data_IF_642972620355
#
_entry.id   IF_642972620355
#
_cell.length_a   1.000
_cell.length_b   1.000
_cell.length_c   1.000
_cell.angle_alpha   90.00
_cell.angle_beta   90.00
_cell.angle_gamma   90.00
#
_symmetry.space_group_name_H-M   'P 1'
#
loop_
_entity.id
_entity.type
_entity.pdbx_description
1 polymer ?
#
# COMPACT_ATOMS: atom_id res chain seq x y z
N UNK A 1 21.64 -3.37 5.26
CA UNK A 1 20.47 -2.62 4.15
C UNK A 1 19.72 -3.86 3.97
N UNK A 2 18.42 -3.69 3.68
CA UNK A 2 17.17 -4.49 4.01
C UNK A 2 17.05 -5.39 2.60
N UNK A 3 16.68 -6.80 2.80
CA UNK A 3 16.77 -7.46 1.47
C UNK A 3 14.84 -7.41 0.79
N UNK A 4 14.72 -7.70 -0.25
CA UNK A 4 13.83 -7.82 -0.92
C UNK A 4 12.38 -8.11 -0.38
N UNK A 5 12.95 -9.28 0.42
CA UNK A 5 11.52 -10.30 1.43
C UNK A 5 11.39 -9.22 2.29
N UNK A 6 12.28 -8.58 2.99
CA UNK A 6 12.18 -8.13 4.11
C UNK A 6 11.11 -6.23 3.63
N UNK A 7 11.30 -6.17 2.29
CA UNK A 7 10.15 -5.45 1.92
C UNK A 7 9.12 -5.69 1.44
N UNK A 8 8.89 -6.62 0.71
CA UNK A 8 7.56 -6.99 0.69
C UNK A 8 6.84 -7.92 2.05
N UNK A 9 7.36 -7.82 3.18
CA UNK A 9 6.90 -7.72 4.27
C UNK A 9 6.71 -6.69 4.90
N UNK A 10 7.30 -5.45 4.91
CA UNK A 10 6.70 -4.15 4.89
C UNK A 10 5.51 -3.60 4.26
N UNK A 11 5.25 -4.27 3.20
CA UNK A 11 4.48 -4.05 2.36
C UNK A 11 3.04 -4.67 3.22
N UNK A 12 3.32 -6.04 3.03
CA UNK A 12 1.77 -7.01 3.96
C UNK A 12 1.41 -6.09 5.16
N UNK A 13 2.52 -6.02 6.19
CA UNK A 13 2.30 -5.36 7.52
C UNK A 13 1.43 -4.20 7.21
N UNK A 14 2.20 -3.11 6.59
CA UNK A 14 1.28 -2.05 5.90
C UNK A 14 -0.48 -1.91 5.61
N UNK A 15 -0.66 -2.81 4.85
CA UNK A 15 -2.11 -3.21 4.38
C UNK A 15 -2.65 -4.08 5.41
N UNK A 16 -1.97 -5.14 6.21
CA UNK A 16 -2.73 -5.58 7.52
C UNK A 16 -3.43 -4.06 8.28
N UNK A 17 -2.60 -3.05 8.71
CA UNK A 17 -2.54 -1.74 9.74
C UNK A 17 -3.55 -1.23 8.95
N UNK A 18 -3.38 -1.08 7.46
CA UNK A 18 -4.77 -0.20 6.97
C UNK A 18 -6.37 -0.25 7.02
N UNK A 19 -5.74 -2.05 6.90
CA UNK A 19 -7.19 -2.49 6.53
C UNK A 19 -8.01 -2.64 7.78
N UNK A 20 -6.95 -3.02 9.13
CA UNK A 20 -7.83 -2.89 10.62
C UNK A 20 -9.03 -1.91 11.00
N UNK A 21 -8.87 -0.46 9.94
CA UNK A 21 -9.49 0.54 10.35
C UNK A 21 -10.71 0.59 9.07
N UNK A 22 -9.80 0.50 7.55
CA UNK A 22 -10.65 0.50 6.40
C UNK A 22 -11.99 -0.76 6.99
N UNK A 23 -11.87 -1.61 7.58
CA UNK A 23 -12.92 -2.93 7.81
C UNK A 23 -14.19 -1.87 8.51
N UNK A 24 -13.86 -0.92 8.95
CA UNK A 24 -15.11 0.22 9.99
C UNK A 24 -15.93 0.35 8.76
N UNK A 25 -15.37 0.71 7.12
CA UNK A 25 -16.49 1.36 6.31
C UNK A 25 -16.01 2.67 5.96
N UNK A 26 -16.78 3.01 5.01
CA UNK A 26 -16.34 4.51 3.85
C UNK A 26 -16.69 5.45 5.09
N UNK A 27 -17.64 5.45 5.46
CA UNK A 27 -18.86 6.41 6.34
C UNK A 27 -17.68 6.76 7.43
N UNK A 28 -17.11 5.49 8.04
CA UNK A 28 -16.19 6.31 8.92
C UNK A 28 -14.75 5.90 8.77
N UNK A 29 -14.49 6.36 7.90
CA UNK A 29 -12.98 6.97 7.13
C UNK A 29 -13.59 8.60 7.04
N UNK A 30 -14.43 8.36 6.30
CA UNK A 30 -14.60 10.01 6.02
C UNK A 30 -14.84 11.03 6.80
N UNK A 31 -15.59 10.37 7.64
CA UNK A 31 -15.84 11.12 9.02
C UNK A 31 -14.83 11.05 10.36
N UNK A 32 -13.87 10.54 10.09
CA UNK A 32 -12.65 10.20 11.11
C UNK A 32 -11.19 10.49 10.55
N UNK A 33 -10.99 12.19 10.60
CA UNK A 33 -9.32 12.70 10.11
C UNK A 33 -8.18 11.39 11.16
N UNK A 34 -8.51 11.09 12.28
CA UNK A 34 -7.70 9.72 12.47
C UNK A 34 -7.10 8.43 11.39
N UNK A 35 -8.21 8.02 10.78
CA UNK A 35 -8.73 7.02 10.43
C UNK A 35 -7.73 6.94 9.01
N UNK A 36 -8.53 8.48 8.73
CA UNK A 36 -7.99 8.95 7.30
C UNK A 36 -6.47 9.21 7.22
N UNK A 37 -5.75 9.86 8.47
CA UNK A 37 -4.47 9.69 8.88
C UNK A 37 -3.59 8.46 8.47
N UNK A 38 -4.35 7.25 9.61
CA UNK A 38 -4.19 6.07 9.40
C UNK A 38 -3.69 5.65 8.10
N UNK A 39 -4.72 5.65 7.32
CA UNK A 39 -4.58 5.14 5.91
C UNK A 39 -3.95 5.55 5.19
N UNK A 40 -4.00 6.92 5.16
CA UNK A 40 -2.71 7.65 4.10
C UNK A 40 -1.27 7.16 5.11
N UNK A 41 -1.38 7.29 5.82
CA UNK A 41 0.02 6.81 6.48
C UNK A 41 0.79 5.43 6.36
N UNK A 42 0.19 4.28 6.09
CA UNK A 42 0.40 3.15 5.68
C UNK A 42 0.17 2.91 4.29
N UNK A 43 -0.25 3.79 3.30
CA UNK A 43 -0.21 3.72 1.68
C UNK A 43 1.34 4.45 1.51
N UNK A 44 1.23 5.35 2.08
CA UNK A 44 2.74 5.87 2.42
C UNK A 44 3.92 4.65 2.44
N UNK A 45 3.89 3.59 3.24
CA UNK A 45 4.93 2.59 3.49
C UNK A 45 4.89 1.46 2.62
N UNK A 46 3.65 1.38 2.05
CA UNK A 46 3.70 0.90 1.03
C UNK A 46 4.25 1.39 -0.25
N UNK A 47 4.10 2.20 -0.71
CA UNK A 47 5.05 3.29 -1.43
C UNK A 47 6.32 3.03 -1.33
N UNK A 48 7.12 3.57 0.01
CA UNK A 48 8.49 3.43 -0.25
C UNK A 48 9.04 2.18 -0.20
N UNK A 49 8.53 0.95 -0.12
CA UNK A 49 8.71 -0.17 0.38
C UNK A 49 8.76 -0.72 -0.93
N UNK A 50 7.69 -0.82 -2.00
CA UNK A 50 7.63 -0.66 -3.34
C UNK A 50 8.62 -0.26 -4.06
N UNK A 51 9.05 1.43 -3.86
CA UNK A 51 10.16 1.93 -4.61
C UNK A 51 11.18 1.40 -4.56
N UNK A 52 11.87 0.85 -2.58
CA UNK A 52 12.77 0.64 -2.60
C UNK A 52 13.00 -1.19 -2.70
N UNK A 53 12.24 -1.85 -3.66
CA UNK A 53 12.50 -3.06 -3.83
C UNK A 53 13.39 -2.89 -5.29
N UNK A 54 14.01 -4.03 -5.55
CA UNK A 54 15.06 -3.97 -6.14
C UNK A 54 14.69 -4.37 -7.57
N UNK A 55 15.14 -3.67 -9.05
CA UNK A 55 14.90 -3.34 -10.54
C UNK A 55 14.47 -5.42 -10.85
N UNK A 56 15.66 -6.01 -10.31
CA UNK A 56 15.88 -7.35 -10.54
C UNK A 56 14.89 -7.80 -9.87
N UNK A 57 14.09 -7.70 -8.65
CA UNK A 57 12.88 -8.22 -7.98
C UNK A 57 12.17 -7.96 -8.88
N UNK A 58 11.40 -6.64 -9.04
CA UNK A 58 10.42 -6.03 -10.18
C UNK A 58 10.10 -6.93 -11.60
N UNK A 59 11.73 -7.42 -12.33
CA UNK A 59 11.31 -7.38 -13.13
C UNK A 59 11.20 -9.54 -13.06
N UNK A 60 11.43 -9.85 -12.05
CA UNK A 60 11.38 -11.48 -12.03
C UNK A 60 9.46 -11.40 -11.63
N UNK A 61 8.77 -10.13 -11.16
CA UNK A 61 7.74 -10.24 -10.71
C UNK A 61 6.37 -8.92 -11.34
N UNK A 62 6.64 -9.10 -12.57
CA UNK A 62 6.15 -8.32 -13.44
C UNK A 62 4.59 -7.75 -13.45
N UNK A 63 3.84 -9.03 -12.94
CA UNK A 63 2.21 -8.64 -12.19
C UNK A 63 1.99 -7.97 -11.67
N UNK A 64 2.84 -7.27 -10.52
CA UNK A 64 2.64 -6.95 -9.66
C UNK A 64 3.17 -5.30 -10.09
N UNK A 65 2.31 -4.41 -9.76
CA UNK A 65 1.98 -2.77 -10.12
C UNK A 65 2.96 -2.13 -9.45
N UNK A 66 4.05 -1.94 -9.39
CA UNK A 66 5.31 -2.28 -8.81
C UNK A 66 5.64 -0.29 -8.79
N UNK A 67 5.11 0.25 -10.09
CA UNK A 67 5.10 1.43 -10.69
C UNK A 67 3.81 2.77 -9.77
N UNK A 68 2.29 1.68 -9.56
CA UNK A 68 1.39 2.47 -9.27
C UNK A 68 1.65 2.13 -7.49
N UNK A 69 1.79 1.20 -7.10
CA UNK A 69 2.21 0.94 -5.96
C UNK A 69 3.31 1.71 -5.19
N UNK A 70 4.29 2.09 -5.95
CA UNK A 70 5.30 3.80 -5.60
C UNK A 70 4.43 4.94 -5.63
N UNK A 71 3.79 5.01 -6.66
CA UNK A 71 3.13 6.39 -6.69
C UNK A 71 2.44 6.94 -5.66
N UNK A 72 2.21 5.50 -4.81
CA UNK A 72 1.06 6.02 -3.95
C UNK A 72 1.65 6.79 -2.77
N UNK A 73 3.03 7.11 -2.25
CA UNK A 73 3.90 7.61 -1.75
C UNK A 73 3.84 9.11 -2.81
N UNK A 74 3.83 9.22 -3.85
CA UNK A 74 3.21 10.74 -4.05
C UNK A 74 2.47 11.32 -4.27
N UNK A 75 1.02 10.85 -4.05
CA UNK A 75 -0.02 10.78 -4.39
C UNK A 75 -0.79 12.04 -2.95
N UNK A 76 0.29 11.11 -1.64
CA UNK A 76 -0.23 11.48 -0.21
C UNK A 76 0.94 13.05 0.16
N UNK A 77 1.91 13.55 -0.36
CA UNK A 77 2.71 14.02 -0.27
C UNK A 77 2.49 15.60 -0.89
N UNK A 78 2.25 15.09 -2.51
CA UNK A 78 2.05 16.76 -3.09
C UNK A 78 0.80 17.22 -3.22
N UNK A 79 -0.49 16.09 -2.80
CA UNK A 79 -1.67 16.92 -3.22
C UNK A 79 -2.25 16.61 -1.48
N UNK A 80 -1.88 16.97 -0.50
CA UNK A 80 -1.91 17.00 0.89
C UNK A 80 -3.05 17.89 1.26
N UNK A 81 -3.43 18.77 0.55
CA UNK A 81 -4.04 19.86 0.60
C UNK A 81 -5.26 19.61 0.01
N UNK A 82 -5.46 18.88 -0.48
CA UNK A 82 -6.17 18.34 -1.75
C UNK A 82 -6.72 16.34 -1.92
N UNK A 83 -6.46 16.15 -0.75
CA UNK A 83 -6.15 14.13 -1.06
C UNK A 83 -7.96 14.01 -1.10
N UNK A 84 -8.20 13.32 -2.47
CA UNK A 84 -9.29 12.90 -2.15
C UNK A 84 -9.45 11.42 -1.73
N UNK A 85 -10.72 11.77 -1.13
CA UNK A 85 -10.91 10.72 -0.05
C UNK A 85 -11.83 9.60 -0.96
N UNK A 86 -12.25 10.11 -2.11
CA UNK A 86 -13.25 9.22 -2.95
C UNK A 86 -11.54 8.29 -3.31
N UNK A 87 -10.41 8.68 -4.00
CA UNK A 87 -9.54 8.13 -4.62
C UNK A 87 -9.05 7.37 -3.19
N UNK A 88 -8.25 7.85 -2.16
CA UNK A 88 -7.88 7.01 -1.52
C UNK A 88 -9.07 5.52 -0.87
N UNK A 89 -9.83 5.79 -0.67
CA UNK A 89 -11.17 4.62 -0.60
C UNK A 89 -10.95 3.86 -1.94
N UNK A 90 -11.00 4.29 -2.97
CA UNK A 90 -10.71 3.67 -4.15
C UNK A 90 -10.16 2.63 -3.83
N UNK A 91 -8.72 3.05 -3.86
CA UNK A 91 -7.43 2.47 -3.53
C UNK A 91 -7.65 1.34 -2.99
N UNK A 92 -8.21 1.57 -1.74
CA UNK A 92 -8.13 0.94 0.11
C UNK A 92 -8.77 -0.33 -0.58
N UNK A 93 -10.17 -0.25 -1.63
CA UNK A 93 -11.49 -0.96 -1.93
C UNK A 93 -11.20 -2.18 -3.10
N UNK A 94 -9.97 -1.54 -4.21
CA UNK A 94 -9.86 -1.93 -5.36
C UNK A 94 -8.47 -2.20 -5.71
N UNK A 95 -7.27 -1.80 -4.68
CA UNK A 95 -6.43 -1.71 -5.36
C UNK A 95 -5.50 -2.60 -4.88
N UNK A 96 -5.68 -2.29 -3.10
CA UNK A 96 -5.13 -3.26 -2.11
C UNK A 96 -5.12 -4.67 -2.29
N UNK A 97 -6.44 -5.22 -1.88
CA UNK A 97 -6.83 -6.58 -1.84
C UNK A 97 -6.12 -7.60 -3.18
N UNK A 98 -6.23 -6.98 -4.15
CA UNK A 98 -5.42 -7.80 -5.35
C UNK A 98 -3.49 -7.40 -4.93
N UNK A 99 -3.52 -5.97 -4.52
CA UNK A 99 -1.84 -6.22 -4.02
C UNK A 99 -1.26 -7.03 -3.22
N UNK A 100 -2.24 -6.98 -1.78
CA UNK A 100 -1.87 -8.33 -1.07
C UNK A 100 -2.05 -9.40 -1.28
N UNK A 101 -2.67 -9.93 -2.14
CA UNK A 101 -2.75 -11.62 -3.09
C UNK A 101 -1.41 -11.65 -3.54
N UNK A 102 -1.14 -10.58 -4.05
CA UNK A 102 0.33 -10.95 -5.04
C UNK A 102 1.72 -10.78 -4.04
N UNK A 103 1.81 -9.84 -3.03
CA UNK A 103 2.43 -10.14 -2.34
C UNK A 103 2.85 -11.22 -1.67
N UNK A 104 1.60 -11.78 -0.50
CA UNK A 104 1.52 -13.07 -0.29
C UNK A 104 1.70 -14.53 -0.75
N UNK A 105 1.27 -14.25 -2.63
CA UNK A 105 2.00 -15.27 -2.59
C UNK A 105 3.58 -15.67 -3.10
N UNK A 106 4.34 -14.39 -3.15
CA UNK A 106 5.34 -14.53 -4.28
C UNK A 106 5.93 -14.39 -2.51
N UNK A 107 5.36 -13.92 -1.04
CA UNK A 107 6.66 -14.28 -0.12
C UNK A 107 5.98 -15.75 0.37
N UNK A 108 5.30 -16.82 -0.33
CA UNK A 108 5.60 -18.08 0.36
C UNK A 108 6.17 -18.58 -0.85
N UNK A 109 6.74 -18.48 -1.69
CA UNK A 109 8.00 -19.01 -2.10
C UNK A 109 9.31 -18.97 -1.88
N UNK A 110 9.22 -18.73 -0.51
CA UNK A 110 10.45 -17.78 -0.18
C UNK A 110 10.16 -19.06 1.81
N UNK A 111 9.88 -19.88 1.49
CA UNK A 111 9.24 -20.68 3.10
C UNK A 111 9.93 -22.77 2.06
#
# INVERSE_FOLDING_TARGET
>A
MRDDSERLRDILEAIERLEKYARQGKTVFEQQELIQTWIVYHLQIIGEAARATSQEFKARYPEVPWRDASDLRNLTIHEYFRINLEIIWDIVENDIPPLKGQIEAILQEFI
#
